data_IF_827457746592
#
_entry.id   IF_827457746592
#
_cell.length_a   1.000
_cell.length_b   1.000
_cell.length_c   1.000
_cell.angle_alpha   90.00
_cell.angle_beta   90.00
_cell.angle_gamma   90.00
#
_symmetry.space_group_name_H-M   'P 1'
#
loop_
_entity.id
_entity.type
_entity.pdbx_description
1 polymer ?
#
# COMPACT_ATOMS: atom_id res chain seq x y z
N UNK A 1 5.81 -24.14 -9.40
CA UNK A 1 5.89 -22.94 -8.36
C UNK A 1 6.93 -21.83 -8.56
N UNK A 2 8.07 -22.43 -8.60
CA UNK A 2 9.48 -21.27 -8.80
C UNK A 2 8.70 -20.16 -9.56
N UNK A 3 7.81 -20.34 -10.85
CA UNK A 3 7.92 -18.82 -11.84
C UNK A 3 6.87 -18.21 -10.91
N UNK A 4 6.30 -18.00 -9.71
CA UNK A 4 5.37 -16.81 -9.40
C UNK A 4 6.63 -15.99 -8.49
N UNK A 5 7.09 -16.81 -7.79
CA UNK A 5 8.18 -16.43 -6.90
C UNK A 5 9.33 -15.91 -7.34
N UNK A 6 9.71 -16.11 -8.58
CA UNK A 6 11.32 -15.38 -9.35
C UNK A 6 10.35 -14.73 -9.92
N UNK A 7 9.24 -14.78 -10.52
CA UNK A 7 8.85 -13.19 -11.48
C UNK A 7 8.26 -12.07 -10.21
N UNK A 8 8.15 -12.67 -9.22
CA UNK A 8 8.28 -11.43 -7.91
C UNK A 8 9.38 -11.09 -7.65
N UNK A 9 10.77 -11.89 -7.23
CA UNK A 9 11.90 -11.81 -7.05
C UNK A 9 12.43 -10.25 -8.40
N UNK A 10 12.15 -10.93 -9.62
CA UNK A 10 12.93 -10.32 -11.12
C UNK A 10 12.20 -9.34 -11.31
N UNK A 11 11.02 -8.62 -10.30
CA UNK A 11 9.77 -7.14 -10.58
C UNK A 11 9.13 -7.32 -11.98
N UNK A 12 9.10 -8.90 -11.99
CA UNK A 12 7.81 -9.44 -13.23
C UNK A 12 6.31 -9.41 -13.07
N UNK A 13 6.52 -9.64 -11.77
CA UNK A 13 5.20 -9.41 -10.74
C UNK A 13 4.36 -8.17 -9.87
N UNK A 14 3.79 -7.37 -11.62
CA UNK A 14 3.59 -5.70 -10.35
C UNK A 14 2.61 -5.71 -9.78
N UNK A 15 3.07 -6.15 -7.96
CA UNK A 15 1.82 -5.93 -7.45
C UNK A 15 0.81 -4.72 -6.89
N UNK A 16 1.54 -3.48 -7.39
CA UNK A 16 1.12 -2.28 -7.97
C UNK A 16 0.43 -2.37 -8.98
N UNK A 17 -0.92 -2.49 -8.86
CA UNK A 17 -1.99 -2.22 -10.07
C UNK A 17 -1.72 -0.86 -10.64
N UNK A 18 -0.94 -0.87 -11.51
CA UNK A 18 -0.08 0.20 -12.40
C UNK A 18 -1.51 1.12 -13.22
N UNK A 19 -2.37 0.45 -12.78
CA UNK A 19 -3.83 0.97 -13.52
C UNK A 19 -4.36 1.97 -12.60
N UNK A 20 -4.21 2.56 -11.40
CA UNK A 20 -4.73 3.71 -10.82
C UNK A 20 -4.03 4.95 -11.21
N UNK A 21 -2.97 4.71 -11.81
CA UNK A 21 -2.16 6.66 -12.05
C UNK A 21 -2.86 6.86 -13.38
N UNK A 22 -3.26 5.72 -14.17
CA UNK A 22 -2.95 6.10 -15.22
C UNK A 22 -4.67 5.76 -15.82
N UNK A 23 -5.61 6.04 -14.72
CA UNK A 23 -7.49 5.84 -14.50
C UNK A 23 -7.34 7.55 -14.66
N UNK A 24 -8.16 8.01 -15.45
CA UNK A 24 -8.67 9.43 -15.47
C UNK A 24 -9.38 10.09 -14.24
N UNK A 25 -9.93 8.86 -13.81
CA UNK A 25 -10.97 9.41 -12.89
C UNK A 25 -10.27 9.40 -11.26
N UNK A 26 -8.92 8.79 -11.18
CA UNK A 26 -7.92 9.15 -9.99
C UNK A 26 -7.29 10.64 -10.14
N UNK A 27 -6.94 10.84 -11.13
CA UNK A 27 -6.12 12.27 -12.13
C UNK A 27 -7.32 13.64 -11.65
N UNK A 28 -8.91 13.01 -11.84
CA UNK A 28 -9.58 14.26 -11.89
C UNK A 28 -10.32 14.39 -10.64
N UNK A 29 -9.96 12.92 -9.74
CA UNK A 29 -10.52 13.36 -7.90
C UNK A 29 -9.62 13.92 -7.38
N UNK A 30 -7.99 13.79 -7.56
CA UNK A 30 -6.97 14.03 -7.38
C UNK A 30 -7.05 15.91 -7.12
N UNK A 31 -7.49 16.51 -8.80
CA UNK A 31 -7.09 17.92 -8.72
C UNK A 31 -8.39 18.60 -8.05
N UNK A 32 -9.65 17.58 -7.95
CA UNK A 32 -10.78 18.23 -6.76
C UNK A 32 -10.67 18.21 -5.88
N UNK A 33 -9.55 17.40 -5.09
CA UNK A 33 -9.29 17.55 -3.79
C UNK A 33 -8.42 18.55 -3.96
N UNK A 34 -7.11 19.11 -4.34
CA UNK A 34 -6.42 20.04 -4.28
C UNK A 34 -6.91 21.28 -4.62
N UNK A 35 -7.75 21.33 -5.29
CA UNK A 35 -8.66 22.55 -5.09
C UNK A 35 -9.53 23.01 -4.23
N UNK A 36 -10.18 21.90 -3.75
CA UNK A 36 -11.11 21.80 -1.79
C UNK A 36 -10.02 21.95 -0.90
N UNK A 37 -8.75 21.61 -0.90
CA UNK A 37 -8.15 22.08 -0.15
C UNK A 37 -7.32 23.24 -0.06
N UNK A 38 -6.96 23.83 -1.05
CA UNK A 38 -6.56 25.08 -1.45
C UNK A 38 -8.16 26.32 -0.89
N UNK A 39 -9.05 25.52 -1.25
CA UNK A 39 -10.47 27.14 -0.33
C UNK A 39 -10.29 26.65 1.16
N UNK A 40 -9.87 25.65 1.24
CA UNK A 40 -10.63 25.21 2.50
C UNK A 40 -8.94 25.85 3.75
N UNK A 41 -8.18 25.77 3.51
CA UNK A 41 -6.79 26.44 3.39
C UNK A 41 -6.59 28.22 3.79
N UNK A 42 -7.37 28.64 2.53
CA UNK A 42 -7.96 29.87 2.97
C UNK A 42 -9.01 30.40 3.79
N UNK A 43 -10.25 29.27 4.03
CA UNK A 43 -11.13 29.93 4.98
C UNK A 43 -11.15 29.90 6.35
N UNK A 44 -10.20 28.38 6.74
CA UNK A 44 -9.81 28.48 8.26
C UNK A 44 -8.71 29.56 8.89
N UNK A 45 -8.66 29.86 9.66
CA UNK A 45 -7.97 30.60 10.78
C UNK A 45 -7.44 29.86 11.33
N UNK A 46 -6.18 31.02 11.84
CA UNK A 46 -5.00 29.79 12.96
C UNK A 46 -5.49 28.42 13.84
N UNK A 47 -6.17 28.66 14.76
CA UNK A 47 -6.76 27.92 15.27
C UNK A 47 -7.11 26.44 15.03
N UNK A 48 -7.67 26.57 13.69
CA UNK A 48 -8.83 25.96 12.94
C UNK A 48 -7.92 25.13 12.52
N UNK A 49 -6.84 26.02 11.71
CA UNK A 49 -5.59 24.75 10.70
C UNK A 49 -4.85 24.23 11.09
N UNK A 50 -4.24 24.88 13.23
CA UNK A 50 -3.98 24.00 13.41
C UNK A 50 -4.30 22.57 13.77
N UNK A 51 -5.82 22.39 13.94
CA UNK A 51 -6.41 20.97 14.44
C UNK A 51 -6.63 20.36 13.12
N UNK A 52 -6.91 21.23 11.79
CA UNK A 52 -7.03 19.99 10.47
C UNK A 52 -5.75 19.78 10.80
N UNK A 53 -4.39 20.33 10.56
CA UNK A 53 -2.82 20.19 10.61
C UNK A 53 -2.86 18.79 11.61
N UNK A 54 -2.67 18.54 12.87
CA UNK A 54 -3.24 17.57 13.97
C UNK A 54 -3.95 16.60 13.93
N UNK A 55 -4.90 16.69 12.88
CA UNK A 55 -5.65 15.87 12.62
C UNK A 55 -5.10 14.48 11.02
N UNK A 56 -4.65 15.89 9.88
CA UNK A 56 -3.94 14.85 8.87
C UNK A 56 -3.02 14.43 9.49
N UNK A 57 -1.94 14.47 10.52
CA UNK A 57 -0.57 13.95 11.47
C UNK A 57 -1.04 12.58 12.01
N UNK A 58 -2.21 13.04 12.72
CA UNK A 58 -2.83 11.32 13.20
C UNK A 58 -3.46 10.84 12.37
N UNK A 59 -4.08 10.79 11.16
CA UNK A 59 -5.14 9.84 10.42
C UNK A 59 -3.40 9.54 9.46
N UNK A 60 -2.70 10.46 9.12
CA UNK A 60 -1.33 9.68 8.32
C UNK A 60 -0.54 8.42 9.59
N UNK A 61 0.04 8.96 10.83
CA UNK A 61 0.17 8.05 11.50
C UNK A 61 -0.23 6.59 11.39
N UNK A 62 -1.75 6.64 12.09
CA UNK A 62 -2.83 5.32 11.50
C UNK A 62 -2.62 4.89 10.25
N UNK A 63 -2.72 5.49 9.18
CA UNK A 63 -2.24 4.76 7.56
C UNK A 63 -1.02 4.41 7.99
N UNK A 64 -0.04 4.54 8.86
CA UNK A 64 1.46 4.10 8.17
C UNK A 64 1.29 2.86 9.42
N UNK A 65 0.79 2.99 10.20
CA UNK A 65 0.85 1.84 11.39
C UNK A 65 0.03 0.74 10.70
N UNK A 66 -1.09 0.45 9.48
CA UNK A 66 -2.31 -0.56 9.57
C UNK A 66 -0.91 -0.93 7.87
N UNK A 67 -0.80 0.28 7.41
CA UNK A 67 0.16 -0.46 6.16
C UNK A 67 1.59 -1.22 7.02
N UNK A 68 1.83 -0.80 7.52
CA UNK A 68 3.27 -1.73 8.40
C UNK A 68 2.67 -2.90 8.75
N UNK A 69 1.36 -3.30 9.53
CA UNK A 69 0.91 -4.28 9.57
C UNK A 69 0.67 -5.31 8.78
N UNK A 70 0.40 -4.58 7.52
CA UNK A 70 -0.23 -5.06 6.32
C UNK A 70 0.77 -5.79 5.85
N UNK A 71 1.90 -5.09 5.33
CA UNK A 71 3.05 -5.52 4.92
C UNK A 71 3.79 -6.86 5.36
N UNK A 72 3.50 -6.83 7.48
CA UNK A 72 3.90 -7.83 7.99
C UNK A 72 3.35 -9.40 7.73
N UNK A 73 2.24 -8.92 7.67
CA UNK A 73 1.69 -9.80 7.49
C UNK A 73 1.82 -10.53 5.34
N UNK A 74 1.60 -9.60 5.07
CA UNK A 74 1.90 -9.88 3.64
C UNK A 74 3.06 -10.66 3.36
N UNK A 75 4.45 -10.21 4.35
CA UNK A 75 5.87 -10.81 3.82
C UNK A 75 5.86 -12.26 4.84
N UNK A 76 5.15 -12.35 5.81
CA UNK A 76 5.08 -13.42 7.16
C UNK A 76 4.12 -15.03 5.85
N UNK A 77 3.29 -14.29 5.07
CA UNK A 77 2.69 -14.91 4.26
C UNK A 77 3.49 -15.53 2.85
N UNK A 78 4.25 -14.68 2.75
CA UNK A 78 5.24 -15.01 1.23
C UNK A 78 6.15 -15.94 1.81
N UNK A 79 7.06 -15.90 3.20
CA UNK A 79 7.77 -17.03 3.54
C UNK A 79 7.36 -18.07 3.91
N UNK A 80 5.68 -18.29 4.45
CA UNK A 80 5.13 -19.57 4.50
C UNK A 80 5.15 -20.20 3.05
N UNK A 81 4.74 -19.48 2.12
CA UNK A 81 4.37 -20.25 1.18
C UNK A 81 5.76 -20.60 0.06
N UNK A 82 6.97 -19.67 0.82
CA UNK A 82 8.05 -20.31 -0.23
C UNK A 82 8.41 -21.61 0.38
N UNK A 83 8.10 -21.62 1.95
CA UNK A 83 8.89 -22.74 2.78
C UNK A 83 7.98 -23.55 2.61
N UNK A 84 6.77 -23.83 2.14
CA UNK A 84 6.38 -24.83 1.33
C UNK A 84 6.70 -25.67 0.49
N UNK A 85 7.02 -25.10 -0.39
CA UNK A 85 7.54 -25.76 -2.11
C UNK A 85 8.89 -26.61 -1.62
N UNK A 86 9.55 -26.14 -0.58
CA UNK A 86 10.93 -26.73 -0.09
C UNK A 86 10.45 -27.52 0.96
N UNK A 87 9.70 -27.76 1.86
CA UNK A 87 9.45 -29.01 2.91
C UNK A 87 8.63 -30.26 2.33
N UNK A 88 8.69 -30.28 1.13
CA UNK A 88 8.36 -31.51 0.25
C UNK A 88 9.57 -32.13 0.58
N UNK A 89 9.62 -33.66 1.00
CA UNK A 89 10.50 -34.51 1.53
C UNK A 89 11.14 -34.93 0.01
N UNK A 90 12.27 -34.49 -0.59
CA UNK A 90 12.60 -35.86 -1.68
C UNK A 90 12.86 -37.01 -1.02
N UNK A 91 11.99 -38.09 -1.07
CA UNK A 91 11.55 -39.24 -0.56
C UNK A 91 10.40 -40.04 -0.11
N UNK A 92 9.73 -40.02 -1.21
CA UNK A 92 8.26 -40.24 -0.96
C UNK A 92 8.12 -41.55 -2.44
N UNK A 93 9.27 -41.95 -3.08
CA UNK A 93 9.38 -43.21 -3.94
C UNK A 93 9.57 -44.42 -3.16
N UNK A 94 8.94 -44.89 -2.68
CA UNK A 94 9.36 -46.86 -2.44
C UNK A 94 8.03 -47.27 -3.02
#
# INVERSE_FOLDING_TARGET
>A
MERILEALANDDLSTMASTIKENPEYEKSMKEICEIENILNAALNPTESGLLKKLEDLQLDVAELSATARFIDGYRLGVLMMAEVFAVPYGSEE
#
